data_IF_027779606840
#
_entry.id   IF_027779606840
#
_cell.length_a   1.000
_cell.length_b   1.000
_cell.length_c   1.000
_cell.angle_alpha   90.00
_cell.angle_beta   90.00
_cell.angle_gamma   90.00
#
_symmetry.space_group_name_H-M   'P 1'
#
loop_
_entity.id
_entity.type
_entity.pdbx_description
1 polymer ?
#
# COMPACT_ATOMS: atom_id res chain seq x y z
N UNK A 1 -7.43 31.24 -0.49
CA UNK A 1 -7.13 31.73 -2.08
C UNK A 1 -6.12 30.56 -2.75
N UNK A 2 -5.06 30.30 -2.30
CA UNK A 2 -4.25 29.21 -3.05
C UNK A 2 -4.09 28.28 -2.78
N UNK A 3 -5.25 27.85 -1.68
CA UNK A 3 -5.30 26.36 -1.36
C UNK A 3 -6.39 25.87 -2.03
N UNK A 4 -7.61 26.82 -2.08
CA UNK A 4 -8.92 26.82 -2.79
C UNK A 4 -8.79 26.19 -4.05
N UNK A 5 -7.48 26.77 -4.97
CA UNK A 5 -7.76 26.49 -6.52
C UNK A 5 -6.69 25.23 -6.63
N UNK A 6 -6.41 24.92 -5.48
CA UNK A 6 -5.53 23.72 -5.59
C UNK A 6 -6.54 22.63 -4.50
N UNK A 7 -7.52 22.76 -4.00
CA UNK A 7 -8.29 21.66 -3.54
C UNK A 7 -8.60 21.94 -4.68
N UNK A 8 -9.93 22.81 -4.87
CA UNK A 8 -11.04 22.60 -6.51
C UNK A 8 -10.18 21.59 -8.13
N UNK A 9 -8.99 22.17 -7.86
CA UNK A 9 -8.08 21.02 -9.08
C UNK A 9 -8.28 19.93 -8.67
N UNK A 10 -8.11 19.25 -7.38
CA UNK A 10 -7.72 18.34 -7.00
C UNK A 10 -8.64 17.19 -6.65
N UNK A 11 -9.94 18.42 -6.11
CA UNK A 11 -11.42 17.74 -5.84
C UNK A 11 -12.14 18.58 -6.49
N UNK A 12 -12.20 18.39 -7.98
CA UNK A 12 -13.57 19.45 -8.62
C UNK A 12 -14.64 19.18 -8.50
N UNK A 13 -15.52 18.23 -8.38
CA UNK A 13 -16.63 17.63 -7.86
C UNK A 13 -17.08 18.24 -6.70
N UNK A 14 -16.60 18.72 -5.65
CA UNK A 14 -17.03 19.95 -4.51
C UNK A 14 -17.28 20.83 -4.95
N UNK A 15 -17.36 21.14 -6.03
CA UNK A 15 -17.99 22.57 -6.03
C UNK A 15 -19.04 22.65 -7.37
N UNK A 16 -19.54 21.41 -7.37
CA UNK A 16 -20.62 21.19 -8.13
C UNK A 16 -22.06 20.20 -8.31
N UNK A 17 -23.13 20.50 -8.38
CA UNK A 17 -24.72 19.96 -8.35
C UNK A 17 -25.05 19.56 -9.93
N UNK A 18 -23.46 19.37 -10.84
CA UNK A 18 -24.03 19.05 -12.27
C UNK A 18 -22.96 18.01 -12.69
N UNK A 19 -22.40 17.04 -11.95
CA UNK A 19 -22.42 15.58 -13.05
C UNK A 19 -23.27 14.96 -13.40
N UNK A 20 -23.59 14.97 -14.45
CA UNK A 20 -24.41 14.33 -15.61
C UNK A 20 -24.10 12.94 -15.37
N UNK A 21 -24.95 11.77 -15.78
CA UNK A 21 -24.37 10.44 -15.36
C UNK A 21 -23.55 10.01 -17.41
N UNK A 22 -23.73 10.99 -18.23
CA UNK A 22 -23.10 10.23 -19.38
C UNK A 22 -21.20 10.60 -18.84
N UNK A 23 -20.91 11.60 -18.31
CA UNK A 23 -19.73 11.85 -18.09
C UNK A 23 -19.03 11.39 -16.67
N UNK A 24 -19.95 10.54 -15.70
CA UNK A 24 -19.52 9.25 -15.33
C UNK A 24 -18.95 8.31 -15.91
N UNK A 25 -20.06 8.00 -16.85
CA UNK A 25 -19.48 6.80 -16.96
C UNK A 25 -18.57 6.64 -18.08
N UNK A 26 -18.27 7.90 -18.85
CA UNK A 26 -16.75 7.94 -19.43
C UNK A 26 -16.21 7.81 -18.53
N UNK A 27 -16.07 8.30 -17.29
CA UNK A 27 -15.08 8.72 -16.53
C UNK A 27 -15.00 6.90 -15.90
N UNK A 28 -15.80 6.14 -15.40
CA UNK A 28 -15.53 5.22 -15.35
C UNK A 28 -14.87 4.20 -16.12
N UNK A 29 -15.06 4.27 -17.28
CA UNK A 29 -15.06 3.83 -18.48
C UNK A 29 -13.42 3.69 -18.46
N UNK A 30 -13.17 4.97 -18.87
CA UNK A 30 -11.64 5.30 -18.89
C UNK A 30 -10.96 5.40 -17.84
N UNK A 31 -11.13 5.15 -16.66
CA UNK A 31 -10.59 4.61 -15.31
C UNK A 31 -10.25 2.92 -15.64
N UNK A 32 -11.19 2.10 -16.21
CA UNK A 32 -10.93 0.95 -16.13
C UNK A 32 -9.81 0.50 -16.53
N UNK A 33 -9.73 1.12 -18.44
CA UNK A 33 -9.20 0.89 -19.59
C UNK A 33 -7.46 1.40 -18.94
N UNK A 34 -7.42 2.57 -18.42
CA UNK A 34 -6.12 2.95 -17.47
C UNK A 34 -5.67 2.06 -16.30
N UNK A 35 -6.57 1.19 -15.91
CA UNK A 35 -5.79 0.08 -14.67
C UNK A 35 -5.73 -1.12 -15.44
N UNK A 36 -6.43 -1.42 -16.49
CA UNK A 36 -5.84 -2.61 -17.67
C UNK A 36 -4.41 -2.21 -17.97
N UNK A 37 -4.55 -1.18 -18.98
CA UNK A 37 -2.97 -0.37 -19.24
C UNK A 37 -1.66 -0.74 -18.50
N UNK A 38 -1.91 0.08 -17.64
CA UNK A 38 -1.17 -0.15 -16.15
C UNK A 38 -0.43 -1.16 -15.95
N UNK A 39 -1.66 -2.02 -15.35
CA UNK A 39 -1.24 -3.76 -15.39
C UNK A 39 -0.39 -4.08 -16.07
N UNK A 40 -1.01 -4.43 -17.50
CA UNK A 40 0.00 -4.82 -19.45
C UNK A 40 1.38 -3.98 -18.93
N UNK A 41 1.78 -3.32 -18.80
CA UNK A 41 2.91 -2.12 -18.87
C UNK A 41 3.49 -2.42 -17.72
N UNK A 42 2.96 -2.84 -16.66
CA UNK A 42 3.83 -2.89 -15.39
C UNK A 42 4.48 -4.57 -15.82
N UNK A 43 3.51 -5.40 -15.70
CA UNK A 43 3.76 -7.07 -15.69
C UNK A 43 4.71 -7.49 -17.23
N UNK A 44 4.45 -6.72 -18.06
CA UNK A 44 5.17 -6.75 -19.36
C UNK A 44 7.07 -6.27 -18.46
N UNK A 45 6.38 -5.38 -18.30
CA UNK A 45 8.58 -5.03 -17.82
C UNK A 45 8.81 -5.29 -16.79
N UNK A 46 8.33 -5.58 -15.73
CA UNK A 46 8.92 -6.37 -14.24
C UNK A 46 8.52 -7.65 -13.90
N UNK A 47 7.93 -8.64 -14.82
CA UNK A 47 7.65 -10.07 -14.12
C UNK A 47 8.50 -10.51 -13.40
N UNK A 48 9.70 -10.38 -13.85
CA UNK A 48 11.01 -10.93 -13.45
C UNK A 48 11.68 -10.20 -12.25
N UNK A 49 11.31 -9.27 -11.78
CA UNK A 49 11.48 -8.19 -10.74
C UNK A 49 10.45 -9.21 -9.71
N UNK A 50 9.04 -8.96 -10.09
CA UNK A 50 8.26 -9.94 -9.16
C UNK A 50 8.32 -11.39 -8.64
N UNK A 51 8.82 -12.04 -9.88
CA UNK A 51 9.34 -13.42 -9.21
C UNK A 51 10.94 -13.22 -8.19
N UNK A 52 11.61 -12.38 -8.77
CA UNK A 52 13.18 -12.06 -7.86
C UNK A 52 12.35 -12.02 -6.56
N UNK A 53 11.73 -11.08 -6.03
CA UNK A 53 11.00 -10.83 -4.68
C UNK A 53 10.49 -11.28 -4.42
N UNK A 54 9.26 -12.72 -4.61
CA UNK A 54 9.33 -13.62 -4.08
C UNK A 54 9.85 -14.76 -3.89
N UNK A 55 11.18 -15.11 -4.39
CA UNK A 55 12.62 -15.73 -4.44
C UNK A 55 13.27 -15.16 -2.98
N UNK A 56 13.16 -14.03 -3.07
CA UNK A 56 14.26 -13.56 -1.74
C UNK A 56 13.32 -13.87 -0.72
N UNK A 57 12.09 -13.18 -0.09
CA UNK A 57 10.99 -13.08 0.19
C UNK A 57 10.77 -15.29 1.00
N UNK A 58 11.00 -16.30 0.17
CA UNK A 58 11.01 -17.38 0.44
C UNK A 58 12.11 -17.82 1.30
N UNK A 59 13.53 -17.16 0.13
CA UNK A 59 14.93 -18.01 0.94
C UNK A 59 15.01 -17.01 2.60
N UNK A 60 14.17 -15.70 2.68
CA UNK A 60 14.55 -15.47 4.05
C UNK A 60 13.76 -16.39 5.26
N UNK A 61 12.37 -16.53 4.58
CA UNK A 61 11.62 -17.52 5.49
C UNK A 61 12.35 -19.11 5.53
N UNK A 62 13.19 -19.85 4.70
CA UNK A 62 14.44 -20.95 4.74
C UNK A 62 15.37 -20.95 5.35
N UNK A 63 15.65 -19.61 5.53
CA UNK A 63 16.25 -18.92 6.88
C UNK A 63 16.49 -18.68 8.09
N UNK A 64 14.80 -19.13 8.69
CA UNK A 64 14.11 -19.07 9.58
C UNK A 64 14.50 -17.20 10.51
N UNK A 65 13.84 -16.12 9.10
CA UNK A 65 13.92 -14.92 8.59
C UNK A 65 12.69 -14.37 9.13
N UNK A 66 12.76 -12.72 8.90
CA UNK A 66 11.49 -12.06 9.76
C UNK A 66 10.59 -11.09 8.28
N UNK A 67 10.21 -11.05 8.50
CA UNK A 67 9.51 -10.15 7.31
C UNK A 67 8.88 -8.89 8.17
N UNK A 68 8.97 -7.66 7.72
CA UNK A 68 8.57 -6.34 7.88
C UNK A 68 8.21 -5.66 6.42
N UNK A 69 6.27 -5.85 6.80
CA UNK A 69 5.61 -4.59 5.98
C UNK A 69 5.74 -3.48 6.85
N UNK A 70 5.13 -2.50 5.42
CA UNK A 70 5.08 -0.91 6.47
C UNK A 70 4.63 -0.14 4.61
N UNK A 71 4.51 1.28 5.18
CA UNK A 71 3.40 1.72 3.90
C UNK A 71 2.60 3.05 4.33
N UNK A 72 2.26 4.20 3.17
CA UNK A 72 1.33 4.94 3.65
C UNK A 72 -0.02 5.31 3.00
N UNK A 73 -0.68 5.40 3.58
CA UNK A 73 -1.98 5.98 2.79
C UNK A 73 -2.49 4.58 2.33
N UNK A 74 -2.82 4.20 0.92
CA UNK A 74 -3.44 3.25 -0.03
C UNK A 74 -2.46 1.88 0.65
N UNK A 75 -0.65 1.98 0.48
CA UNK A 75 0.11 1.51 0.81
C UNK A 75 0.04 0.57 2.05
N UNK A 76 -0.52 1.49 3.26
CA UNK A 76 -0.21 0.87 4.80
C UNK A 76 -1.66 -0.33 4.68
N UNK A 77 -2.82 -0.19 3.56
CA UNK A 77 -3.74 -1.35 3.78
C UNK A 77 -3.01 -2.69 3.12
N UNK A 78 -2.16 -2.24 1.91
CA UNK A 78 -1.53 -3.18 0.80
C UNK A 78 -0.31 -3.78 2.15
N UNK A 79 0.67 -3.00 2.96
CA UNK A 79 1.13 -3.77 4.18
C UNK A 79 -0.07 -4.68 5.20
N UNK A 80 -0.73 -4.34 5.41
CA UNK A 80 -1.72 -5.23 6.14
C UNK A 80 -2.64 -6.38 5.29
N UNK A 81 -2.77 -6.01 4.54
CA UNK A 81 -3.54 -6.90 3.32
C UNK A 81 -2.51 -8.04 3.30
N UNK A 82 -1.30 -8.07 2.89
CA UNK A 82 -0.24 -8.82 2.82
C UNK A 82 0.35 -9.68 4.02
N UNK A 83 0.51 -8.72 5.36
CA UNK A 83 0.94 -9.31 6.62
C UNK A 83 -0.45 -10.37 7.28
N UNK A 84 -1.50 -10.34 6.74
CA UNK A 84 -3.03 -11.05 7.22
C UNK A 84 -2.58 -12.23 6.02
N UNK A 85 -2.68 -12.17 5.01
CA UNK A 85 -1.90 -13.27 3.96
C UNK A 85 -1.46 -13.88 4.70
N UNK A 86 0.13 -13.60 5.25
CA UNK A 86 1.18 -14.64 5.63
C UNK A 86 0.85 -15.05 7.09
N UNK A 87 0.04 -14.71 7.80
CA UNK A 87 -0.53 -15.12 9.32
C UNK A 87 -1.51 -15.85 9.30
N UNK A 88 -2.44 -15.82 8.43
CA UNK A 88 -3.84 -16.43 7.63
C UNK A 88 -3.82 -17.33 6.03
N UNK A 89 -2.71 -18.15 5.89
CA UNK A 89 -2.50 -18.45 4.52
C UNK A 89 -4.40 -18.81 4.29
N UNK A 90 -4.95 -18.06 3.11
CA UNK A 90 -5.94 -18.63 2.37
C UNK A 90 -5.96 -20.32 1.42
N UNK A 91 -4.76 -20.66 2.10
CA UNK A 91 -4.37 -21.75 0.88
C UNK A 91 -4.34 -23.35 2.03
N UNK A 92 -4.94 -24.30 2.03
CA UNK A 92 -5.19 -25.85 3.36
C UNK A 92 -3.78 -25.64 3.48
N UNK A 93 -2.95 -26.56 4.70
CA UNK A 93 -2.15 -26.93 4.64
C UNK A 93 -0.42 -25.96 4.06
N UNK A 94 -0.59 -25.06 4.64
CA UNK A 94 0.37 -24.07 4.15
C UNK A 94 0.41 -23.28 5.93
N UNK A 95 1.91 -23.50 6.37
CA UNK A 95 2.07 -22.87 8.02
C UNK A 95 1.95 -20.87 8.11
N UNK A 96 1.38 -20.31 8.87
CA UNK A 96 1.31 -19.17 8.67
C UNK A 96 2.92 -18.94 9.13
N UNK A 97 3.33 -18.06 7.98
CA UNK A 97 4.75 -17.16 8.27
C UNK A 97 4.49 -15.77 9.16
N UNK A 98 5.84 -15.93 10.37
CA UNK A 98 6.25 -14.39 11.07
C UNK A 98 6.13 -13.29 10.37
N UNK A 99 5.49 -12.47 10.22
CA UNK A 99 5.52 -10.52 9.91
C UNK A 99 4.69 -9.78 10.29
N UNK A 100 5.97 -8.69 10.51
CA UNK A 100 5.37 -7.53 11.41
C UNK A 100 4.86 -6.64 10.63
N UNK A 101 3.68 -5.89 10.56
CA UNK A 101 3.05 -4.80 10.12
C UNK A 101 3.68 -3.64 10.96
N UNK A 102 4.28 -2.51 10.60
CA UNK A 102 4.68 -1.21 10.91
C UNK A 102 3.53 -0.45 11.10
N UNK A 103 2.55 -0.43 10.12
CA UNK A 103 1.46 0.62 10.07
C UNK A 103 0.22 0.78 10.92
N UNK A 104 -0.11 -0.78 11.70
CA UNK A 104 -1.19 -0.53 12.51
C UNK A 104 -1.46 0.55 13.73
N UNK A 105 -0.20 0.53 14.50
CA UNK A 105 -0.07 1.14 15.82
C UNK A 105 -0.53 2.64 15.49
N UNK A 106 -2.02 3.34 15.73
CA UNK A 106 -1.73 4.60 15.50
C UNK A 106 -1.30 5.61 16.51
N UNK A 107 -1.53 4.88 17.72
CA UNK A 107 -0.25 5.64 18.84
C UNK A 107 0.99 5.85 18.99
N UNK A 108 1.28 4.67 18.26
CA UNK A 108 2.88 4.66 17.76
C UNK A 108 3.45 5.08 16.72
N UNK A 109 2.23 5.29 15.68
CA UNK A 109 2.84 6.69 14.38
C UNK A 109 2.27 8.08 14.92
N UNK A 110 1.67 8.37 15.74
CA UNK A 110 1.46 9.53 15.61
C UNK A 110 2.48 10.07 16.88
N UNK A 111 2.40 9.50 17.83
CA UNK A 111 3.43 10.19 19.20
C UNK A 111 4.76 10.27 18.11
N UNK A 112 5.56 9.18 17.38
CA UNK A 112 6.79 9.39 16.57
C UNK A 112 6.58 10.32 15.70
N UNK A 113 5.59 10.50 14.65
CA UNK A 113 5.54 11.70 14.17
C UNK A 113 5.43 13.03 14.58
N UNK A 114 4.76 13.15 15.71
CA UNK A 114 4.41 14.50 16.52
C UNK A 114 5.97 14.91 17.45
N UNK A 115 6.79 13.92 18.02
CA UNK A 115 7.53 14.19 18.92
C UNK A 115 8.90 14.07 18.13
N UNK A 116 9.23 13.38 16.94
CA UNK A 116 10.96 13.34 15.78
C UNK A 116 10.86 13.47 14.47
N UNK A 117 9.42 13.19 14.08
CA UNK A 117 8.94 13.93 13.09
C UNK A 117 8.38 12.30 11.93
N UNK A 118 7.92 12.58 10.71
CA UNK A 118 7.48 11.31 10.04
C UNK A 118 8.37 10.45 9.17
N UNK A 119 9.59 10.96 8.93
CA UNK A 119 10.51 10.06 8.80
C UNK A 119 10.84 9.14 9.33
N UNK A 120 10.75 9.23 10.55
CA UNK A 120 11.37 8.24 11.86
C UNK A 120 10.26 7.01 11.85
N UNK A 121 8.94 7.22 11.71
CA UNK A 121 7.68 6.58 12.04
C UNK A 121 7.78 5.26 11.93
N UNK A 122 8.60 4.53 10.93
CA UNK A 122 8.99 3.14 10.44
C UNK A 122 10.40 2.40 11.50
N UNK A 123 11.44 3.63 10.86
CA UNK A 123 12.62 3.55 11.45
C UNK A 123 12.79 3.01 12.85
N UNK A 124 12.20 3.70 13.80
CA UNK A 124 11.62 3.40 15.26
C UNK A 124 11.53 2.37 15.70
N UNK A 125 10.21 1.68 15.14
CA UNK A 125 9.95 0.44 15.17
C UNK A 125 10.91 -0.27 14.80
N UNK A 126 11.62 -0.27 13.52
CA UNK A 126 12.52 -1.41 13.05
C UNK A 126 13.69 -1.32 13.78
N UNK A 127 14.09 -0.38 14.55
CA UNK A 127 15.40 -0.42 15.62
C UNK A 127 15.11 -1.59 16.82
N UNK A 128 14.13 -1.18 17.15
CA UNK A 128 13.72 -1.66 18.61
C UNK A 128 12.91 -3.31 18.20
N UNK A 129 12.32 -3.75 17.07
CA UNK A 129 11.73 -5.23 16.92
C UNK A 129 12.79 -5.57 15.94
N UNK A 130 13.94 -5.48 15.30
CA UNK A 130 14.62 -5.90 14.22
C UNK A 130 16.05 -6.26 15.04
#
# INVERSE_FOLDING_TARGET
MENEKTLSSLYPFLDKDNTTSPDLLESLNKKVEDSINAKQIFFQKNADKIIQAAQIIAKCYQQDGHMFAMGNGGSSCDAAHITTEFMHPITTGRKALGVTNLTPDISTMTAVANDVGIDHVFLRQLICLG
#
